data_IF_401671577619
#
_entry.id   IF_401671577619
#
_cell.length_a   1.000
_cell.length_b   1.000
_cell.length_c   1.000
_cell.angle_alpha   90.00
_cell.angle_beta   90.00
_cell.angle_gamma   90.00
#
_symmetry.space_group_name_H-M   'P 1'
#
loop_
_entity.id
_entity.type
_entity.pdbx_description
1 polymer ?
#
# COMPACT_ATOMS: atom_id res chain seq x y z
N UNK A 1 -26.33 36.31 -29.80
CA UNK A 1 -26.09 35.54 -29.42
C UNK A 1 -25.85 34.80 -28.47
N UNK A 2 -27.87 34.71 -28.06
CA UNK A 2 -28.01 34.43 -26.37
C UNK A 2 -27.99 32.55 -26.39
N UNK A 3 -27.84 32.19 -28.01
CA UNK A 3 -28.25 30.82 -27.87
C UNK A 3 -26.96 30.12 -27.58
N UNK A 4 -25.75 30.76 -28.45
CA UNK A 4 -24.75 29.37 -28.20
C UNK A 4 -24.21 29.47 -26.71
N UNK A 5 -24.66 30.72 -25.88
CA UNK A 5 -24.29 30.75 -24.46
C UNK A 5 -24.58 29.19 -23.38
N UNK A 6 -25.77 29.35 -23.54
CA UNK A 6 -26.51 28.05 -23.11
C UNK A 6 -25.52 26.69 -23.25
N UNK A 7 -25.70 26.18 -24.45
CA UNK A 7 -25.06 25.48 -25.28
C UNK A 7 -23.30 24.94 -24.40
N UNK A 8 -22.82 26.28 -24.32
CA UNK A 8 -21.43 26.25 -23.78
C UNK A 8 -21.16 25.99 -21.73
N UNK A 9 -22.39 26.22 -21.68
CA UNK A 9 -23.18 26.15 -19.89
C UNK A 9 -23.63 24.60 -19.70
N UNK A 10 -24.23 24.00 -20.04
CA UNK A 10 -24.79 22.67 -20.35
C UNK A 10 -23.78 21.74 -20.39
N UNK A 11 -22.59 21.93 -21.43
CA UNK A 11 -21.61 21.12 -21.85
C UNK A 11 -20.41 21.45 -20.16
N UNK A 12 -20.45 22.42 -19.83
CA UNK A 12 -19.30 22.38 -19.08
C UNK A 12 -19.84 21.80 -17.37
N UNK A 13 -21.01 21.73 -16.66
CA UNK A 13 -21.82 21.28 -15.75
C UNK A 13 -21.72 19.75 -16.52
N UNK A 14 -22.05 19.13 -17.45
CA UNK A 14 -22.46 17.69 -17.70
C UNK A 14 -20.28 17.50 -17.51
N UNK A 15 -19.64 17.80 -17.76
CA UNK A 15 -17.76 17.99 -17.93
C UNK A 15 -17.65 17.69 -16.44
N UNK A 16 -18.37 19.42 -15.45
CA UNK A 16 -17.85 18.90 -14.30
C UNK A 16 -18.42 17.90 -13.29
N UNK A 17 -19.32 17.27 -13.75
CA UNK A 17 -20.59 16.10 -12.89
C UNK A 17 -19.39 14.98 -13.33
N UNK A 18 -19.13 14.47 -14.40
CA UNK A 18 -18.24 13.31 -15.25
C UNK A 18 -17.07 13.20 -14.34
N UNK A 19 -16.36 14.50 -14.12
CA UNK A 19 -15.30 14.34 -13.20
C UNK A 19 -15.75 14.22 -11.76
N UNK A 20 -16.63 14.74 -11.17
CA UNK A 20 -16.73 14.37 -9.60
C UNK A 20 -17.08 12.62 -9.32
N UNK A 21 -17.79 12.29 -10.90
CA UNK A 21 -17.98 10.73 -10.88
C UNK A 21 -16.38 9.99 -11.00
N UNK A 22 -15.65 10.37 -11.32
CA UNK A 22 -14.37 9.74 -11.55
C UNK A 22 -13.35 10.15 -10.41
N UNK A 23 -13.57 11.30 -9.46
CA UNK A 23 -13.14 11.40 -8.20
C UNK A 23 -14.29 10.39 -7.58
N UNK A 24 -14.02 9.43 -7.56
CA UNK A 24 -13.94 8.43 -6.24
C UNK A 24 -13.89 9.07 -4.92
N UNK A 25 -14.44 8.76 -3.73
CA UNK A 25 -14.09 9.53 -2.54
C UNK A 25 -12.88 8.99 -1.65
N UNK A 26 -12.09 10.46 -2.21
CA UNK A 26 -10.73 10.31 -1.34
C UNK A 26 -10.96 10.30 0.25
N UNK A 27 -11.31 9.44 0.61
CA UNK A 27 -11.29 9.01 1.84
C UNK A 27 -9.96 9.75 2.46
N UNK A 28 -9.74 10.68 3.12
CA UNK A 28 -9.65 11.35 3.88
C UNK A 28 -8.69 10.05 4.59
N UNK A 29 -7.87 9.62 4.43
CA UNK A 29 -7.07 8.49 5.56
C UNK A 29 -6.62 9.01 6.76
N UNK A 30 -7.46 9.11 7.71
CA UNK A 30 -6.67 9.71 8.90
C UNK A 30 -5.29 8.57 9.32
N UNK A 31 -5.38 7.30 8.79
CA UNK A 31 -4.36 6.86 8.46
C UNK A 31 -3.53 7.26 8.62
N UNK A 32 -1.93 6.42 8.12
CA UNK A 32 -0.52 6.93 7.99
C UNK A 32 -0.65 6.72 6.48
N UNK A 33 0.19 7.59 6.16
CA UNK A 33 0.57 6.97 4.56
C UNK A 33 2.22 6.97 4.65
N UNK A 34 2.86 5.37 4.11
CA UNK A 34 3.93 5.30 3.84
C UNK A 34 4.48 5.00 2.97
N UNK A 35 5.50 5.28 2.08
CA UNK A 35 6.60 5.16 1.24
C UNK A 35 7.65 4.38 1.74
N UNK A 36 8.30 2.92 0.67
CA UNK A 36 9.19 2.64 1.03
C UNK A 36 9.80 2.21 -0.22
N UNK A 37 10.75 2.62 -0.12
CA UNK A 37 11.90 2.57 -1.25
C UNK A 37 12.78 1.98 -0.76
N UNK A 38 13.48 0.75 -1.42
CA UNK A 38 15.06 -0.22 -0.99
C UNK A 38 16.47 1.07 -1.38
N UNK A 39 16.13 2.36 -1.82
CA UNK A 39 17.15 3.08 -2.39
C UNK A 39 16.81 4.36 -1.62
N UNK A 40 15.89 4.78 -0.80
CA UNK A 40 16.01 5.71 0.44
C UNK A 40 17.21 5.60 1.58
N UNK A 41 17.45 6.71 1.33
CA UNK A 41 19.10 6.75 2.27
C UNK A 41 18.57 7.94 2.98
N UNK A 42 17.03 8.62 3.61
CA UNK A 42 17.35 9.36 4.48
C UNK A 42 16.83 8.84 5.84
N UNK A 43 16.51 9.72 6.54
CA UNK A 43 15.64 9.19 8.08
C UNK A 43 14.37 8.74 7.91
N UNK A 44 14.49 6.92 9.11
CA UNK A 44 13.35 6.01 9.09
C UNK A 44 12.18 7.02 9.12
N UNK A 45 10.72 6.90 8.57
CA UNK A 45 9.81 7.94 9.47
C UNK A 45 9.70 9.70 8.75
N UNK A 46 10.69 9.54 8.11
CA UNK A 46 10.86 11.20 7.64
C UNK A 46 9.88 11.39 6.83
N UNK A 47 9.11 12.70 7.03
CA UNK A 47 7.41 13.08 6.15
C UNK A 47 7.99 13.71 5.17
N UNK A 48 7.92 13.41 3.88
CA UNK A 48 7.97 14.25 2.41
C UNK A 48 6.68 13.80 1.77
N UNK A 49 6.27 14.74 1.28
CA UNK A 49 5.24 15.22 1.06
C UNK A 49 3.43 14.62 1.29
N UNK A 50 3.68 14.69 3.13
CA UNK A 50 2.65 14.15 4.09
C UNK A 50 2.57 12.70 4.07
N UNK A 51 3.86 12.08 3.07
CA UNK A 51 4.29 10.22 3.10
C UNK A 51 5.60 10.45 4.31
N UNK A 52 5.39 9.61 5.23
CA UNK A 52 6.70 8.46 5.88
C UNK A 52 7.52 7.49 5.19
N UNK A 53 8.84 8.12 5.02
CA UNK A 53 9.95 6.97 3.99
C UNK A 53 10.55 6.26 5.24
N UNK A 54 10.27 4.84 4.51
CA UNK A 54 11.07 3.97 5.05
C UNK A 54 11.94 3.31 3.79
N UNK A 55 13.43 2.60 4.11
CA UNK A 55 14.09 2.06 3.55
C UNK A 55 13.90 0.16 3.23
N UNK A 56 13.13 -0.07 4.49
CA UNK A 56 12.45 -1.26 4.41
C UNK A 56 11.49 -1.41 5.08
N UNK A 57 10.51 -2.80 4.86
CA UNK A 57 9.24 -2.68 5.04
C UNK A 57 9.09 -3.38 6.91
N UNK A 58 10.23 -4.13 7.02
CA UNK A 58 10.63 -3.89 8.37
C UNK A 58 10.72 -2.69 9.27
N UNK A 59 10.77 -1.09 8.69
CA UNK A 59 11.21 -0.17 9.95
C UNK A 59 9.91 0.67 9.60
N UNK A 60 8.90 0.26 9.32
CA UNK A 60 7.61 0.61 8.62
C UNK A 60 7.12 0.72 10.57
N UNK A 61 7.60 -0.31 11.64
CA UNK A 61 7.47 -0.25 12.89
C UNK A 61 6.28 -0.95 12.71
N UNK A 62 5.39 -1.76 14.15
CA UNK A 62 4.12 -2.66 14.17
C UNK A 62 3.35 -1.35 14.78
N UNK A 63 2.34 -1.55 13.89
CA UNK A 63 1.16 -0.94 14.03
C UNK A 63 0.18 -1.16 15.19
N UNK A 64 0.00 -0.32 15.45
CA UNK A 64 -1.34 -0.83 16.97
C UNK A 64 -2.66 -1.36 16.40
N UNK A 65 -3.42 -1.45 17.38
CA UNK A 65 -4.99 -2.09 17.08
C UNK A 65 -5.56 -0.94 16.67
N UNK A 66 -6.31 -0.73 15.47
CA UNK A 66 -7.26 0.06 14.73
C UNK A 66 -6.37 1.26 13.72
N UNK A 67 -5.07 0.91 13.69
CA UNK A 67 -4.41 2.24 13.29
C UNK A 67 -5.19 1.24 11.33
N UNK A 68 -5.10 2.58 10.68
CA UNK A 68 -5.61 2.72 9.52
C UNK A 68 -4.61 2.92 8.77
N UNK A 69 -3.95 2.27 7.53
CA UNK A 69 -2.55 2.81 6.91
C UNK A 69 -2.30 2.74 5.01
N UNK A 70 -1.79 2.97 4.44
CA UNK A 70 -1.53 2.43 3.02
C UNK A 70 0.20 3.04 3.17
N UNK A 71 0.82 1.54 2.24
CA UNK A 71 1.80 1.69 2.09
C UNK A 71 2.19 1.27 0.66
N UNK A 72 2.66 2.49 -0.11
CA UNK A 72 3.52 2.50 -1.35
C UNK A 72 4.61 1.73 -1.00
N UNK A 73 4.82 0.80 -1.99
CA UNK A 73 6.42 -0.02 -2.49
C UNK A 73 6.58 0.47 -3.66
N UNK A 74 8.07 1.22 -3.59
CA UNK A 74 8.84 1.70 -4.64
C UNK A 74 8.87 0.52 -5.93
N UNK A 75 9.44 0.28 -6.93
CA UNK A 75 10.18 -0.70 -7.83
C UNK A 75 11.00 -1.27 -6.96
N UNK A 76 11.39 -2.36 -7.10
CA UNK A 76 12.59 -2.81 -6.67
C UNK A 76 12.14 -4.26 -5.56
N UNK A 77 13.55 -5.23 -5.55
CA UNK A 77 12.94 -5.92 -4.09
C UNK A 77 13.26 -5.25 -2.87
N UNK A 78 12.08 -5.52 -2.01
CA UNK A 78 11.92 -5.39 -0.85
C UNK A 78 12.15 -6.30 0.20
N UNK A 79 13.21 -6.99 0.92
CA UNK A 79 13.84 -7.85 1.82
C UNK A 79 14.03 -7.28 3.25
N UNK A 80 12.88 -8.55 3.74
CA UNK A 80 12.78 -8.65 4.82
C UNK A 80 13.75 -8.59 6.08
N UNK A 81 13.63 -8.04 7.45
CA UNK A 81 14.76 -8.34 8.07
C UNK A 81 15.27 -9.81 8.68
N UNK A 82 16.86 -9.99 8.82
CA UNK A 82 17.06 -11.27 9.54
C UNK A 82 17.08 -10.88 11.28
N UNK A 83 16.33 -11.73 11.42
CA UNK A 83 16.31 -12.09 12.70
C UNK A 83 17.79 -12.47 13.41
N UNK A 84 17.87 -12.55 14.56
CA UNK A 84 19.01 -13.07 15.37
C UNK A 84 19.59 -14.06 15.05
N UNK A 85 18.18 -14.86 15.42
CA UNK A 85 18.02 -16.57 15.65
C UNK A 85 18.63 -17.40 14.70
N UNK A 86 18.28 -17.09 13.42
CA UNK A 86 18.63 -18.12 12.00
C UNK A 86 17.31 -18.16 11.58
N UNK A 87 15.93 -17.59 12.33
CA UNK A 87 14.84 -18.00 11.78
C UNK A 87 14.07 -16.67 11.61
N UNK A 88 13.68 -16.81 10.48
CA UNK A 88 12.36 -15.12 10.32
C UNK A 88 12.56 -14.36 9.39
N UNK A 89 12.53 -14.11 7.79
CA UNK A 89 12.51 -12.96 7.21
C UNK A 89 11.32 -12.67 7.08
N UNK A 90 11.08 -11.63 8.54
CA UNK A 90 9.60 -10.69 8.76
C UNK A 90 10.36 -9.33 7.73
N UNK A 91 9.01 -9.19 6.45
CA UNK A 91 9.28 -8.28 5.71
C UNK A 91 8.22 -7.30 6.13
N UNK A 92 6.81 -7.59 6.92
CA UNK A 92 5.81 -6.69 7.17
C UNK A 92 5.07 -7.59 8.52
N UNK A 93 5.20 -7.05 9.68
CA UNK A 93 3.99 -7.76 10.42
C UNK A 93 2.54 -6.80 11.47
N UNK A 94 1.49 -6.88 10.52
CA UNK A 94 0.51 -6.14 10.61
C UNK A 94 -0.68 -6.76 12.43
N UNK A 95 0.14 -6.17 13.33
CA UNK A 95 -1.38 -7.11 14.28
C UNK A 95 -2.15 -5.87 14.68
N UNK A 96 -3.34 -6.43 14.51
CA UNK A 96 -4.06 -6.66 15.13
C UNK A 96 -4.81 -4.59 14.08
N UNK A 97 -4.22 -4.56 12.95
CA UNK A 97 -4.31 -3.12 12.03
C UNK A 97 -5.28 -3.07 11.40
N UNK A 98 -6.38 -2.15 11.04
CA UNK A 98 -7.47 -2.02 10.25
C UNK A 98 -7.30 -1.74 9.40
N UNK A 99 -8.27 -1.67 7.87
CA UNK A 99 -8.22 -1.25 6.71
C UNK A 99 -6.53 -0.80 5.89
N UNK A 100 -5.60 -2.00 5.86
CA UNK A 100 -4.37 -1.62 5.52
C UNK A 100 -4.46 -1.99 4.50
N UNK A 101 -3.81 -0.86 3.39
CA UNK A 101 -3.65 -1.22 1.81
C UNK A 101 -1.54 -1.01 1.79
N UNK A 102 -1.21 -2.40 1.01
CA UNK A 102 -0.63 -2.42 0.77
C UNK A 102 -0.06 -2.37 -1.12
N UNK A 103 0.61 -1.15 -1.95
CA UNK A 103 0.10 -1.05 -2.81
C UNK A 103 1.62 -1.50 -3.62
N UNK A 104 1.81 -1.94 -4.60
CA UNK A 104 3.69 -1.93 -5.37
C UNK A 104 3.19 -1.64 -6.58
N UNK A 105 4.55 -0.69 -7.29
CA UNK A 105 4.21 -0.20 -8.32
C UNK A 105 3.94 -0.94 -10.01
N UNK A 106 3.71 -2.51 -9.77
CA UNK A 106 3.24 -3.64 -10.40
C UNK A 106 3.94 -4.55 -9.80
N UNK A 107 3.45 -5.94 -10.47
CA UNK A 107 3.63 -7.00 -9.88
C UNK A 107 4.82 -7.77 -10.21
N UNK A 108 5.16 -7.21 -11.77
CA UNK A 108 6.78 -7.84 -12.39
C UNK A 108 7.94 -6.69 -11.90
N UNK A 109 7.27 -5.66 -11.47
CA UNK A 109 8.30 -4.17 -10.78
C UNK A 109 8.72 -4.34 -9.35
N UNK A 110 7.71 -4.95 -8.36
CA UNK A 110 7.97 -4.48 -6.78
C UNK A 110 7.71 -6.23 -6.68
N UNK A 111 9.25 -6.84 -5.78
CA UNK A 111 9.16 -8.27 -6.05
C UNK A 111 9.15 -8.07 -4.08
N UNK A 112 9.16 -8.59 -2.94
CA UNK A 112 8.79 -8.89 -1.72
C UNK A 112 9.18 -10.12 -1.30
N UNK A 113 9.87 -10.13 -0.35
CA UNK A 113 11.08 -11.29 -0.20
C UNK A 113 10.73 -11.37 1.32
N UNK A 114 10.37 -12.64 2.03
CA UNK A 114 10.58 -13.34 3.45
C UNK A 114 9.49 -13.38 3.66
N UNK A 115 8.58 -13.10 4.68
CA UNK A 115 7.04 -13.72 5.62
C UNK A 115 6.35 -12.67 5.66
N UNK A 116 5.24 -12.50 5.62
CA UNK A 116 4.11 -11.44 5.55
C UNK A 116 3.47 -12.10 6.71
N UNK A 117 3.23 -11.56 7.68
CA UNK A 117 2.04 -11.44 8.38
C UNK A 117 0.96 -10.44 9.07
N UNK A 118 -0.32 -10.97 9.06
CA UNK A 118 -1.14 -9.89 9.56
C UNK A 118 -2.06 -10.36 10.29
N UNK A 119 -2.57 -9.76 11.67
CA UNK A 119 -3.88 -10.20 12.57
C UNK A 119 -4.93 -9.10 12.40
N UNK A 120 -5.43 -9.15 11.48
CA UNK A 120 -6.78 -7.67 11.67
C UNK A 120 -7.63 -7.59 10.55
N UNK A 121 -8.51 -7.21 10.04
CA UNK A 121 -9.67 -7.15 8.93
C UNK A 121 -9.54 -6.10 7.78
N UNK A 122 -10.29 -6.21 6.77
CA UNK A 122 -9.43 -5.03 6.07
C UNK A 122 -8.37 -5.09 5.15
N UNK A 123 -7.18 -6.22 5.58
CA UNK A 123 -6.64 -5.94 4.41
C UNK A 123 -6.35 -6.12 3.11
N UNK A 124 -5.88 -5.16 1.97
CA UNK A 124 -5.49 -5.17 0.52
C UNK A 124 -4.63 -4.77 0.14
N UNK A 125 -3.59 -6.00 -0.55
CA UNK A 125 -2.77 -5.94 -1.10
C UNK A 125 -2.44 -6.05 -2.45
N UNK A 126 -1.98 -5.08 -3.30
CA UNK A 126 -1.82 -4.87 -4.86
C UNK A 126 -0.77 -4.77 -5.33
N UNK A 127 -0.45 -5.04 -6.66
CA UNK A 127 0.49 -4.82 -7.27
C UNK A 127 2.13 -5.09 -6.43
N UNK A 128 1.90 -6.58 -6.09
CA UNK A 128 3.02 -6.81 -5.44
C UNK A 128 3.65 -8.50 -6.13
N UNK A 129 4.59 -9.09 -6.30
CA UNK A 129 5.41 -10.60 -6.40
C UNK A 129 5.48 -10.43 -4.79
N UNK A 130 4.71 -11.62 -4.05
CA UNK A 130 5.43 -11.94 -2.78
C UNK A 130 6.09 -13.34 -3.52
N UNK A 131 7.49 -13.78 -2.74
CA UNK A 131 8.62 -14.81 -2.49
C UNK A 131 8.79 -15.03 -1.00
N UNK A 132 8.29 -15.69 -0.53
CA UNK A 132 8.41 -16.71 0.33
C UNK A 132 7.06 -17.37 1.78
N UNK A 133 7.37 -16.89 2.69
CA UNK A 133 6.11 -18.01 3.24
C UNK A 133 5.52 -16.65 3.98
N UNK A 134 3.56 -17.00 3.54
CA UNK A 134 2.63 -16.42 4.16
C UNK A 134 2.24 -17.48 5.54
N UNK A 135 1.88 -16.34 6.51
CA UNK A 135 1.43 -17.26 7.79
C UNK A 135 0.00 -16.54 8.41
N UNK A 136 -0.88 -16.90 7.44
CA UNK A 136 -2.48 -16.23 7.34
C UNK A 136 -2.81 -17.10 8.55
N UNK A 137 -4.10 -16.09 9.32
CA UNK A 137 -5.10 -16.36 10.31
C UNK A 137 -6.51 -16.03 9.57
N UNK A 138 -6.54 -14.94 8.39
CA UNK A 138 -7.45 -15.09 7.65
C UNK A 138 -6.99 -14.67 6.15
N UNK A 139 -7.05 -14.81 5.07
CA UNK A 139 -6.79 -14.51 4.28
C UNK A 139 -7.61 -13.57 3.49
N UNK A 140 -7.24 -12.05 2.46
CA UNK A 140 -7.80 -10.94 2.79
C UNK A 140 -8.05 -11.33 1.04
N UNK A 141 -9.74 -11.07 0.72
CA UNK A 141 -10.22 -11.34 -0.82
C UNK A 141 -9.26 -10.23 -1.52
N UNK A 142 -9.13 -10.40 -2.80
CA UNK A 142 -8.47 -10.08 -4.55
C UNK A 142 -6.72 -9.74 -4.13
N UNK A 143 -6.07 -10.90 -3.79
CA UNK A 143 -4.54 -10.80 -4.38
C UNK A 143 -4.13 -11.84 -5.15
N UNK A 144 -2.86 -11.98 -5.75
CA UNK A 144 -2.37 -12.85 -7.03
C UNK A 144 -1.01 -13.68 -5.90
N UNK A 145 -1.49 -14.76 -5.74
CA UNK A 145 -0.09 -15.75 -5.09
C UNK A 145 0.24 -16.15 -6.06
N UNK A 146 1.79 -16.12 -6.27
CA UNK A 146 2.21 -17.38 -6.79
C UNK A 146 2.67 -18.23 -5.74
N UNK A 147 2.16 -19.10 -5.52
CA UNK A 147 3.13 -20.30 -4.35
C UNK A 147 3.95 -21.21 -5.45
N UNK A 148 5.36 -20.32 -5.71
CA UNK A 148 6.12 -21.33 -6.01
C UNK A 148 6.53 -22.20 -4.64
N UNK A 149 7.03 -23.84 -4.62
CA UNK A 149 7.20 -24.67 -3.94
C UNK A 149 8.78 -23.98 -3.49
N UNK A 150 9.40 -24.00 -2.41
CA UNK A 150 10.76 -24.12 -2.33
C UNK A 150 10.97 -25.42 -1.69
#
# INVERSE_FOLDING_TARGET
MKRKFISIFVALVLALSLCLMTAGPVVAVDGKVCMVDPNYTGAQGEVINGMEWYSTLADIGAWGPGDDAIVYLAAGEHIGKTMPVGKVYDCLYLWHATNVQIIGAGADETIVWGQLSWVGTGTLVKGITFKGNLNEQDPPQDYRIYQGAF
#
